data_IF_042617170359
#
_entry.id   IF_042617170359
#
_cell.length_a   1.000
_cell.length_b   1.000
_cell.length_c   1.000
_cell.angle_alpha   90.00
_cell.angle_beta   90.00
_cell.angle_gamma   90.00
#
_symmetry.space_group_name_H-M   'P 1'
#
loop_
_entity.id
_entity.type
_entity.pdbx_description
1 polymer ?
#
# COMPACT_ATOMS: atom_id res chain seq x y z
N UNK A 1 34.01 5.43 42.58
CA UNK A 1 35.01 5.46 42.65
C UNK A 1 35.33 3.98 41.89
N UNK A 2 36.03 3.90 40.54
CA UNK A 2 36.26 2.35 40.31
C UNK A 2 35.24 1.19 40.54
N UNK A 3 34.94 0.59 39.02
CA UNK A 3 36.06 0.10 38.18
C UNK A 3 35.22 -0.54 36.98
N UNK A 4 35.82 0.17 35.90
CA UNK A 4 36.23 -0.94 34.52
C UNK A 4 35.39 -1.98 33.71
N UNK A 5 34.96 -1.85 32.41
CA UNK A 5 35.66 -2.46 31.30
C UNK A 5 35.04 -3.75 31.14
N UNK A 6 35.04 -4.13 30.01
CA UNK A 6 34.37 -4.46 28.58
C UNK A 6 34.81 -5.38 27.62
N UNK A 7 34.09 -5.57 26.87
CA UNK A 7 34.07 -6.70 25.57
C UNK A 7 32.88 -6.57 25.04
N UNK A 8 33.14 -5.49 23.61
CA UNK A 8 33.47 -6.42 22.36
C UNK A 8 32.53 -7.11 21.71
N UNK A 9 31.32 -6.55 21.03
CA UNK A 9 30.28 -7.62 19.73
C UNK A 9 31.05 -7.62 18.54
N UNK A 10 31.76 -9.07 17.70
CA UNK A 10 31.75 -9.57 16.63
C UNK A 10 31.02 -9.51 15.24
N UNK A 11 31.45 -8.39 14.54
CA UNK A 11 30.43 -8.82 13.09
C UNK A 11 31.27 -10.30 12.41
N UNK A 12 29.81 -11.12 12.28
CA UNK A 12 30.38 -12.26 11.41
C UNK A 12 29.26 -11.44 9.89
N UNK A 13 30.29 -11.45 8.59
CA UNK A 13 30.19 -11.67 7.49
C UNK A 13 30.42 -13.33 7.13
N UNK A 14 28.78 -13.52 6.30
CA UNK A 14 29.48 -15.03 5.61
C UNK A 14 29.24 -14.90 4.22
N UNK A 15 30.28 -15.33 3.45
CA UNK A 15 29.77 -15.15 2.01
C UNK A 15 30.86 -15.99 1.17
N UNK A 16 30.13 -16.79 0.15
CA UNK A 16 30.73 -17.43 -1.10
C UNK A 16 30.99 -19.29 -0.57
N UNK A 17 30.36 -19.79 -1.59
CA UNK A 17 31.08 -20.82 -2.84
C UNK A 17 31.25 -22.13 -2.90
N UNK A 18 30.48 -23.17 -3.62
CA UNK A 18 31.07 -23.83 -4.46
C UNK A 18 30.77 -25.56 -4.55
N UNK A 19 29.69 -25.79 -5.04
CA UNK A 19 29.84 -26.85 -6.07
C UNK A 19 30.00 -28.69 -5.95
N UNK A 20 29.19 -29.32 -6.60
CA UNK A 20 29.54 -30.98 -6.51
C UNK A 20 28.07 -31.17 -7.54
N UNK A 21 28.40 -32.00 -8.57
CA UNK A 21 27.66 -32.54 -9.76
C UNK A 21 26.82 -33.85 -9.65
N UNK A 22 25.67 -33.80 -10.89
CA UNK A 22 25.16 -34.99 -10.98
C UNK A 22 24.12 -34.90 -12.13
N UNK A 23 24.10 -35.12 -13.37
CA UNK A 23 24.32 -36.27 -14.18
C UNK A 23 22.98 -36.74 -14.79
N UNK A 24 22.32 -36.77 -15.88
CA UNK A 24 21.48 -37.73 -16.71
C UNK A 24 21.82 -37.97 -17.75
N UNK A 25 21.76 -39.06 -18.39
CA UNK A 25 22.19 -39.16 -19.66
C UNK A 25 21.39 -39.07 -20.82
N UNK A 26 21.62 -38.62 -21.82
CA UNK A 26 21.11 -38.55 -23.92
C UNK A 26 20.99 -39.93 -24.05
N UNK A 27 19.79 -40.21 -24.31
CA UNK A 27 19.88 -41.71 -25.30
C UNK A 27 19.93 -40.94 -27.24
N UNK A 28 20.79 -41.53 -27.66
CA UNK A 28 20.90 -41.12 -29.35
C UNK A 28 20.90 -42.17 -30.39
N UNK A 29 20.56 -42.90 -31.06
CA UNK A 29 20.56 -43.94 -31.78
C UNK A 29 21.92 -43.41 -33.22
N UNK A 30 22.05 -44.75 -33.65
CA UNK A 30 22.78 -44.50 -34.58
C UNK A 30 22.62 -44.58 -36.12
N UNK A 31 23.27 -43.71 -36.93
CA UNK A 31 23.39 -43.87 -38.26
C UNK A 31 24.48 -44.17 -38.84
N UNK A 32 24.94 -45.34 -40.16
CA UNK A 32 26.16 -45.68 -40.30
C UNK A 32 26.76 -44.32 -41.43
N UNK A 33 27.65 -44.41 -41.90
CA UNK A 33 28.23 -44.00 -43.72
C UNK A 33 29.46 -43.94 -43.57
N UNK A 34 30.01 -44.36 -44.12
CA UNK A 34 31.64 -44.09 -44.33
C UNK A 34 31.75 -43.51 -45.87
N UNK A 35 32.88 -42.35 -45.53
CA UNK A 35 33.30 -42.02 -47.18
C UNK A 35 34.94 -40.94 -46.66
N UNK A 36 35.78 -41.66 -47.62
CA UNK A 36 36.99 -40.76 -46.99
C UNK A 36 37.16 -39.45 -47.66
N UNK A 37 38.00 -38.72 -47.19
CA UNK A 37 38.57 -37.23 -47.83
C UNK A 37 39.67 -36.95 -46.72
N UNK A 38 41.02 -36.56 -47.53
CA UNK A 38 41.61 -35.26 -47.37
C UNK A 38 42.00 -35.09 -45.80
N UNK A 39 43.26 -35.15 -44.98
CA UNK A 39 43.73 -34.87 -43.81
C UNK A 39 44.11 -33.47 -44.48
N UNK A 40 43.45 -32.06 -43.99
CA UNK A 40 44.30 -30.83 -44.07
C UNK A 40 44.50 -30.96 -42.50
N UNK A 41 45.74 -30.23 -41.91
CA UNK A 41 46.03 -30.05 -40.64
C UNK A 41 44.77 -29.19 -39.56
N UNK A 42 44.51 -29.36 -38.42
CA UNK A 42 43.71 -29.02 -37.85
C UNK A 42 43.99 -26.98 -37.61
N UNK A 43 42.99 -26.24 -38.26
CA UNK A 43 42.96 -24.82 -38.28
C UNK A 43 43.04 -24.24 -36.63
N UNK A 44 43.50 -23.39 -36.07
CA UNK A 44 43.34 -23.09 -34.77
C UNK A 44 41.94 -22.61 -34.72
N UNK A 45 41.23 -22.61 -33.34
CA UNK A 45 40.13 -22.39 -32.98
C UNK A 45 39.74 -20.81 -33.09
N UNK A 46 38.42 -19.79 -33.62
CA UNK A 46 38.33 -18.90 -33.79
C UNK A 46 38.57 -17.93 -32.49
N UNK A 47 38.89 -16.77 -32.79
CA UNK A 47 39.02 -16.00 -31.04
C UNK A 47 37.83 -16.34 -30.42
N UNK A 48 37.94 -16.73 -29.48
CA UNK A 48 35.97 -16.68 -28.11
C UNK A 48 36.40 -15.24 -28.88
N UNK A 49 34.72 -14.44 -28.73
CA UNK A 49 34.30 -12.92 -28.80
C UNK A 49 34.52 -12.95 -26.74
N UNK A 50 35.03 -12.12 -26.61
CA UNK A 50 35.25 -11.13 -25.10
C UNK A 50 33.64 -11.44 -24.84
N UNK A 51 33.67 -12.18 -23.28
CA UNK A 51 32.57 -12.11 -22.48
C UNK A 51 31.86 -10.75 -22.58
N UNK A 52 30.51 -10.67 -23.21
CA UNK A 52 29.66 -9.74 -23.25
C UNK A 52 29.46 -9.13 -22.06
N UNK A 53 30.14 -8.22 -21.53
CA UNK A 53 29.63 -7.59 -19.90
C UNK A 53 28.28 -6.97 -20.28
N UNK A 54 27.27 -7.41 -19.78
CA UNK A 54 25.98 -6.97 -19.25
C UNK A 54 25.94 -5.72 -18.72
N UNK A 55 25.75 -4.99 -18.98
CA UNK A 55 26.25 -3.86 -18.14
C UNK A 55 24.39 -3.86 -17.77
N UNK A 56 24.59 -4.45 -16.38
CA UNK A 56 23.50 -4.36 -15.32
C UNK A 56 23.65 -3.00 -14.95
N UNK A 57 22.06 -1.97 -14.55
CA UNK A 57 22.80 -0.31 -14.14
C UNK A 57 23.15 -0.96 -12.86
N UNK A 58 24.30 -0.66 -12.54
CA UNK A 58 24.51 -0.63 -10.81
C UNK A 58 24.21 0.61 -10.22
N UNK A 59 23.30 0.00 -9.07
CA UNK A 59 22.44 0.87 -8.10
C UNK A 59 23.77 2.26 -8.14
N UNK A 60 23.43 3.29 -8.12
CA UNK A 60 23.99 4.54 -8.07
C UNK A 60 25.08 4.46 -6.81
N UNK A 61 25.96 5.04 -7.05
CA UNK A 61 27.13 5.15 -5.49
C UNK A 61 26.45 5.59 -4.41
N UNK A 62 26.32 5.12 -3.11
CA UNK A 62 25.88 6.14 -1.68
C UNK A 62 26.52 7.67 -2.45
N UNK A 63 26.09 8.10 -2.25
CA UNK A 63 25.73 10.12 -2.08
C UNK A 63 25.88 10.08 -0.85
N UNK A 64 26.79 10.71 0.11
CA UNK A 64 26.86 11.33 1.37
C UNK A 64 25.81 12.76 1.58
N UNK A 65 25.89 13.39 0.37
CA UNK A 65 25.01 14.48 0.94
C UNK A 65 23.11 14.08 0.58
N UNK A 66 23.03 13.00 -0.56
CA UNK A 66 21.94 12.77 -0.74
C UNK A 66 21.31 11.81 0.40
N UNK A 67 22.03 11.06 0.68
CA UNK A 67 21.80 10.11 2.14
C UNK A 67 21.45 11.57 3.43
N UNK A 68 22.53 12.40 3.65
CA UNK A 68 21.87 13.43 4.56
C UNK A 68 20.94 13.90 4.12
N UNK A 69 21.08 14.27 2.92
CA UNK A 69 19.36 15.20 2.94
C UNK A 69 17.63 14.55 2.99
N UNK A 70 17.99 13.02 2.50
CA UNK A 70 17.02 12.15 3.05
C UNK A 70 16.82 11.58 4.53
N UNK A 71 18.13 11.81 5.17
CA UNK A 71 18.19 12.02 6.78
C UNK A 71 17.27 13.48 7.29
N UNK A 72 17.44 14.05 6.60
CA UNK A 72 17.00 15.43 7.20
C UNK A 72 15.68 15.40 7.05
N UNK A 73 15.43 15.17 5.90
CA UNK A 73 13.66 15.10 5.43
C UNK A 73 13.24 14.18 6.17
N UNK A 74 13.26 13.00 6.35
CA UNK A 74 12.92 11.70 6.96
C UNK A 74 12.70 12.04 8.71
N UNK A 75 13.64 12.72 9.41
CA UNK A 75 13.35 13.32 10.83
C UNK A 75 12.53 14.13 11.14
N UNK A 76 11.82 14.78 9.81
CA UNK A 76 10.80 15.95 9.87
C UNK A 76 9.55 16.00 11.21
N UNK A 77 9.54 16.22 11.83
CA UNK A 77 7.79 15.64 12.63
C UNK A 77 6.48 16.09 11.47
N UNK A 78 6.03 15.22 11.67
CA UNK A 78 4.27 15.19 11.33
C UNK A 78 3.86 16.65 11.16
N UNK A 79 3.82 17.45 12.03
CA UNK A 79 3.30 18.52 12.40
C UNK A 79 4.04 19.54 11.32
N UNK A 80 5.36 19.30 10.70
CA UNK A 80 6.24 20.24 9.96
C UNK A 80 5.73 20.12 8.10
N UNK A 81 4.44 20.11 8.01
CA UNK A 81 4.59 20.00 6.77
C UNK A 81 4.86 20.39 5.84
N UNK A 82 4.89 22.05 5.80
CA UNK A 82 5.13 22.99 4.57
C UNK A 82 6.39 22.40 4.54
N UNK A 83 7.25 21.84 5.52
CA UNK A 83 8.79 21.73 5.47
C UNK A 83 9.29 20.32 4.81
N UNK A 84 8.12 19.77 4.77
CA UNK A 84 7.84 18.32 4.69
C UNK A 84 7.91 18.81 2.84
N UNK A 85 7.15 19.50 1.87
CA UNK A 85 6.82 19.70 1.25
C UNK A 85 7.94 19.94 0.31
N UNK A 86 8.37 21.85 0.76
CA UNK A 86 9.34 21.76 0.31
C UNK A 86 11.08 20.86 0.30
N UNK A 87 11.25 20.41 1.11
CA UNK A 87 12.55 19.48 1.24
C UNK A 87 12.26 18.37 0.25
N UNK A 88 11.06 17.45 0.20
CA UNK A 88 10.41 16.48 -0.52
C UNK A 88 10.37 17.21 -2.10
N UNK A 89 10.11 18.31 -2.40
CA UNK A 89 10.20 18.44 -3.71
C UNK A 89 11.22 19.21 -4.25
N UNK A 90 12.12 19.67 -2.99
CA UNK A 90 13.81 19.96 -3.45
C UNK A 90 14.63 18.40 -3.51
N UNK A 91 14.47 17.99 -2.78
CA UNK A 91 15.16 16.28 -3.02
C UNK A 91 14.63 15.73 -4.39
N UNK A 92 13.47 15.43 -5.20
CA UNK A 92 13.00 14.76 -6.14
C UNK A 92 14.06 15.60 -7.51
N UNK A 93 13.74 17.12 -7.27
CA UNK A 93 14.12 17.90 -8.07
C UNK A 93 15.68 17.72 -8.08
N UNK A 94 16.43 17.50 -6.95
CA UNK A 94 18.28 17.11 -7.30
C UNK A 94 18.78 16.01 -7.40
N UNK A 95 17.85 15.19 -7.13
CA UNK A 95 18.19 14.17 -6.97
C UNK A 95 16.95 12.54 -7.92
N UNK A 96 17.06 13.24 -9.15
CA UNK A 96 15.91 12.64 -9.98
C UNK A 96 15.70 11.04 -10.10
N UNK A 97 16.82 10.28 -9.98
CA UNK A 97 17.04 9.12 -10.03
C UNK A 97 17.33 8.69 -8.80
N UNK A 98 16.97 9.10 -7.94
CA UNK A 98 17.32 8.39 -6.47
C UNK A 98 16.50 7.05 -5.84
N UNK A 99 17.25 6.28 -5.23
CA UNK A 99 17.24 5.07 -4.94
C UNK A 99 15.53 5.32 -3.63
N UNK A 100 15.87 6.84 -3.04
CA UNK A 100 15.04 6.77 -1.97
C UNK A 100 13.88 7.70 -2.64
N UNK A 101 13.68 7.85 -3.80
CA UNK A 101 12.36 8.29 -4.35
C UNK A 101 10.93 8.19 -3.82
N UNK A 102 11.07 6.73 -4.09
CA UNK A 102 9.58 5.80 -3.71
C UNK A 102 9.62 6.27 -1.88
N UNK A 103 10.00 6.49 -1.19
CA UNK A 103 10.20 6.95 0.62
C UNK A 103 10.12 8.24 0.36
N UNK A 104 10.42 8.95 -0.66
CA UNK A 104 9.71 10.63 -0.66
C UNK A 104 8.66 11.01 -1.23
N UNK A 105 8.09 10.05 -2.42
CA UNK A 105 6.90 10.53 -3.01
C UNK A 105 5.76 9.84 -1.48
N UNK A 106 5.68 8.67 -0.95
CA UNK A 106 5.13 7.87 0.04
C UNK A 106 5.36 9.22 1.03
N UNK A 107 6.03 9.96 1.65
CA UNK A 107 5.93 10.76 2.57
C UNK A 107 5.28 12.28 2.04
N UNK A 108 5.20 13.03 1.14
CA UNK A 108 5.00 13.70 -0.18
C UNK A 108 3.48 13.37 -0.15
N UNK A 109 2.98 12.28 -0.28
CA UNK A 109 1.57 11.95 -0.59
C UNK A 109 0.48 12.33 0.82
N UNK A 110 0.58 12.08 1.90
CA UNK A 110 0.22 12.45 3.17
C UNK A 110 0.28 14.08 3.09
N UNK A 111 1.15 14.61 3.32
CA UNK A 111 1.93 16.23 3.52
C UNK A 111 0.78 16.75 2.46
N UNK A 112 0.69 16.56 0.81
CA UNK A 112 -0.14 17.27 -0.06
C UNK A 112 -1.70 17.36 0.54
N UNK A 113 -1.84 15.70 1.20
CA UNK A 113 -3.51 15.82 1.52
C UNK A 113 -3.73 16.50 2.81
N UNK A 114 -2.96 16.84 3.74
CA UNK A 114 -2.93 17.60 4.89
C UNK A 114 -2.89 18.77 4.01
N UNK A 115 -2.43 19.82 3.29
CA UNK A 115 -2.46 21.10 2.64
C UNK A 115 -3.65 21.16 1.25
N UNK A 116 -4.79 20.54 1.41
CA UNK A 116 -5.58 20.11 0.20
C UNK A 116 -4.86 20.29 -1.32
N UNK A 117 -3.78 19.32 -1.13
CA UNK A 117 -3.34 19.59 -2.71
C UNK A 117 -3.62 18.61 -3.51
N UNK A 118 -4.93 18.15 -3.57
CA UNK A 118 -5.44 16.29 -3.77
C UNK A 118 -4.46 16.37 -5.45
N UNK A 119 -4.36 16.93 -5.88
CA UNK A 119 -3.61 16.38 -7.23
C UNK A 119 -2.35 15.90 -7.42
N UNK A 120 -1.79 17.14 -6.73
CA UNK A 120 -0.35 16.30 -6.05
C UNK A 120 -0.46 15.04 -5.51
N UNK A 121 -1.21 14.94 -4.05
CA UNK A 121 -1.32 14.00 -3.45
C UNK A 121 -1.36 12.50 -3.87
N UNK A 122 -2.46 12.44 -4.96
CA UNK A 122 -3.00 11.21 -5.66
C UNK A 122 -1.70 11.17 -7.02
N UNK A 123 -0.76 12.37 -7.23
CA UNK A 123 0.23 11.87 -8.31
C UNK A 123 1.65 11.37 -7.40
N UNK A 124 1.74 11.90 -6.26
CA UNK A 124 2.83 10.97 -5.65
C UNK A 124 2.43 10.07 -4.76
N UNK A 125 1.16 9.43 -4.36
CA UNK A 125 1.06 8.21 -4.09
C UNK A 125 1.10 7.28 -5.39
N UNK A 126 0.72 7.87 -6.31
CA UNK A 126 0.60 6.56 -7.62
C UNK A 126 2.28 6.60 -7.93
N UNK A 127 3.03 7.91 -7.86
CA UNK A 127 4.76 7.58 -7.69
C UNK A 127 5.25 6.51 -6.83
N UNK A 128 5.22 6.90 -5.59
CA UNK A 128 5.51 6.12 -4.52
C UNK A 128 4.97 4.22 -4.70
N UNK A 129 3.68 4.18 -5.61
CA UNK A 129 3.31 2.35 -5.77
C UNK A 129 3.78 2.27 -6.47
N UNK A 130 4.04 3.14 -8.41
CA UNK A 130 5.18 2.52 -8.90
C UNK A 130 6.25 2.14 -8.80
N UNK A 131 7.43 3.15 -7.44
CA UNK A 131 8.38 2.19 -7.34
C UNK A 131 8.36 1.25 -6.09
N UNK A 132 7.30 1.19 -5.28
CA UNK A 132 7.62 0.49 -4.07
C UNK A 132 5.91 0.27 -4.00
N UNK A 133 5.64 -0.95 -4.92
CA UNK A 133 4.30 -1.53 -4.89
C UNK A 133 3.36 -1.92 -3.93
N UNK A 134 3.71 -2.42 -2.48
CA UNK A 134 3.62 -2.69 -0.96
C UNK A 134 4.02 -1.74 0.10
N UNK A 135 3.49 -0.51 -0.73
CA UNK A 135 4.23 0.47 0.53
C UNK A 135 2.44 0.53 0.87
N UNK A 136 2.33 0.01 2.51
CA UNK A 136 1.13 -0.28 3.26
C UNK A 136 0.94 0.88 3.31
N UNK A 137 1.05 2.05 3.64
CA UNK A 137 0.70 3.20 4.16
C UNK A 137 0.06 3.98 3.12
N UNK A 138 0.65 4.09 1.91
CA UNK A 138 0.33 4.61 0.46
C UNK A 138 -1.15 3.73 -0.16
N UNK A 139 -0.94 2.30 0.03
CA UNK A 139 -2.05 1.33 -0.60
C UNK A 139 -3.05 1.71 0.34
N UNK A 140 -3.32 1.82 1.43
CA UNK A 140 -4.23 2.54 2.88
C UNK A 140 -5.12 3.92 2.32
N UNK A 141 -3.95 4.62 2.22
CA UNK A 141 -4.43 5.77 1.75
C UNK A 141 -5.21 6.18 0.45
N UNK A 142 -4.74 5.40 -0.85
CA UNK A 142 -5.05 5.76 -1.90
C UNK A 142 -6.43 4.61 -2.18
N UNK A 143 -6.59 3.64 -1.40
CA UNK A 143 -7.31 2.68 -1.12
C UNK A 143 -8.88 3.37 -0.84
N UNK A 144 -8.47 4.13 0.61
CA UNK A 144 -10.13 5.06 1.30
C UNK A 144 -9.81 6.16 0.24
N UNK A 145 -9.10 6.83 -0.56
CA UNK A 145 -9.35 8.24 -1.18
C UNK A 145 -9.78 8.07 -2.81
N UNK A 146 -9.53 7.13 -3.76
CA UNK A 146 -9.62 6.78 -4.94
C UNK A 146 -11.39 7.12 -5.08
N UNK A 147 -12.06 6.01 -4.59
CA UNK A 147 -13.29 6.11 -4.60
C UNK A 147 -14.16 7.37 -4.41
N UNK A 148 -13.46 8.30 -3.68
CA UNK A 148 -13.97 9.76 -3.11
C UNK A 148 -14.41 10.27 -4.61
N UNK A 149 -13.07 10.13 -5.05
CA UNK A 149 -12.98 10.75 -6.53
C UNK A 149 -13.24 10.13 -7.97
N UNK A 150 -14.20 8.85 -7.88
CA UNK A 150 -14.73 8.32 -8.43
C UNK A 150 -15.60 9.24 -9.48
N UNK A 151 -14.74 9.52 -10.65
CA UNK A 151 -16.33 10.85 -11.72
C UNK A 151 -16.78 9.50 -12.25
N UNK A 152 -17.78 10.43 -13.21
CA UNK A 152 -19.00 9.40 -14.41
C UNK A 152 -18.03 8.77 -15.35
N UNK A 153 -16.76 9.23 -15.68
CA UNK A 153 -15.99 8.58 -17.02
C UNK A 153 -15.03 8.34 -16.40
N UNK A 154 -14.44 8.00 -15.16
CA UNK A 154 -13.03 7.50 -14.36
C UNK A 154 -13.90 6.20 -13.22
N UNK A 155 -14.88 6.11 -12.92
CA UNK A 155 -15.56 5.45 -12.08
C UNK A 155 -15.07 4.18 -11.86
N UNK A 156 -14.87 3.63 -12.63
CA UNK A 156 -14.60 1.78 -12.91
C UNK A 156 -13.10 1.17 -12.83
N UNK A 157 -12.42 2.77 -13.41
CA UNK A 157 -11.04 2.45 -13.57
C UNK A 157 -10.56 2.71 -11.71
N UNK A 158 -11.12 3.71 -11.21
CA UNK A 158 -10.94 4.80 -10.24
C UNK A 158 -11.45 3.44 -8.74
N UNK A 159 -12.29 2.95 -9.12
CA UNK A 159 -12.95 1.88 -8.33
C UNK A 159 -12.28 0.59 -8.04
N UNK A 160 -11.86 -0.10 -8.95
CA UNK A 160 -11.19 -1.26 -9.40
C UNK A 160 -9.63 -0.97 -8.61
N UNK A 161 -9.24 -0.02 -9.01
CA UNK A 161 -7.53 0.61 -8.11
C UNK A 161 -8.23 0.98 -6.79
N UNK A 162 -8.75 1.46 -6.19
CA UNK A 162 -9.16 1.28 -4.64
C UNK A 162 -9.34 0.22 -4.04
N UNK A 163 -10.33 -0.75 -4.81
CA UNK A 163 -10.84 -2.29 -4.32
C UNK A 163 -9.02 -2.91 -4.39
N UNK A 164 -8.36 -2.87 -5.17
CA UNK A 164 -7.06 -3.39 -5.34
C UNK A 164 -6.13 -3.23 -4.26
N UNK A 165 -6.11 -1.95 -3.98
CA UNK A 165 -5.02 -1.41 -3.14
C UNK A 165 -5.72 -1.68 -1.69
N UNK A 166 -6.97 -1.44 -1.30
CA UNK A 166 -7.69 -1.95 0.14
C UNK A 166 -6.91 -3.18 0.55
N UNK A 167 -8.10 -4.01 -0.72
CA UNK A 167 -7.33 -5.61 -0.57
C UNK A 167 -5.57 -5.82 -0.16
N UNK A 168 -5.55 -5.27 -0.93
CA UNK A 168 -3.72 -5.50 -0.78
C UNK A 168 -3.05 -4.98 0.40
N UNK A 169 -3.81 -3.48 1.46
CA UNK A 169 -3.64 -3.26 2.20
C UNK A 169 -3.74 -4.43 3.65
N UNK A 170 -5.10 -4.82 3.63
CA UNK A 170 -5.26 -5.95 4.33
C UNK A 170 -4.26 -7.20 4.25
N UNK A 171 -4.19 -7.59 3.10
CA UNK A 171 -3.23 -8.86 2.70
C UNK A 171 -2.28 -8.71 3.51
N UNK A 172 -0.99 -7.71 3.15
CA UNK A 172 -0.01 -6.91 4.00
C UNK A 172 -0.34 -6.56 5.20
N UNK A 173 -1.10 -6.50 6.17
CA UNK A 173 -1.06 -6.31 7.11
C UNK A 173 -1.64 -7.80 7.94
N UNK A 174 -2.35 -8.63 7.72
CA UNK A 174 -2.82 -9.74 8.10
C UNK A 174 -0.97 -10.66 8.34
N UNK A 175 -0.33 -10.39 7.23
CA UNK A 175 1.01 -10.96 7.42
C UNK A 175 2.31 -10.31 8.53
N UNK A 176 1.62 -8.92 8.53
CA UNK A 176 3.17 -7.67 9.49
C UNK A 176 3.07 -8.65 10.82
N UNK A 177 4.33 -8.56 10.76
CA UNK A 177 4.68 -8.43 12.30
C UNK A 177 4.91 -7.52 12.47
N UNK A 178 4.90 -7.07 14.34
CA UNK A 178 4.96 -6.31 14.98
C UNK A 178 7.08 -5.98 14.97
N UNK A 179 7.23 -4.60 14.84
CA UNK A 179 8.49 -3.86 14.19
C UNK A 179 9.19 -4.02 16.04
N UNK A 180 10.05 -4.23 15.93
CA UNK A 180 11.15 -4.20 16.76
C UNK A 180 11.04 -2.30 17.67
N UNK A 181 11.05 -2.49 18.89
CA UNK A 181 10.68 -1.08 19.79
C UNK A 181 9.50 -0.34 19.92
N UNK A 182 8.27 -1.11 19.22
CA UNK A 182 6.81 -0.84 18.94
C UNK A 182 6.13 -1.45 20.00
N UNK A 183 5.22 -1.10 21.42
CA UNK A 183 4.88 -1.87 22.04
C UNK A 183 3.57 -2.59 21.19
N UNK A 184 2.72 -3.29 21.66
CA UNK A 184 1.43 -4.48 21.41
C UNK A 184 0.58 -3.56 21.18
N UNK A 185 0.20 -2.33 21.80
CA UNK A 185 -1.08 -1.79 21.55
C UNK A 185 -0.63 -0.70 21.21
N UNK A 186 0.53 0.14 20.59
CA UNK A 186 0.95 0.56 19.18
C UNK A 186 0.87 0.22 17.98
N UNK A 187 1.34 -1.02 17.91
CA UNK A 187 1.55 -1.64 17.11
C UNK A 187 0.22 -1.88 16.30
N UNK A 188 -1.10 -2.76 17.15
CA UNK A 188 -2.22 -2.88 17.03
C UNK A 188 -2.81 -1.68 16.42
N UNK A 189 -2.57 -0.33 17.41
CA UNK A 189 -3.39 1.18 16.86
C UNK A 189 -2.77 1.08 15.73
N UNK A 190 -1.50 1.45 15.39
CA UNK A 190 -1.48 1.44 13.97
C UNK A 190 -1.84 0.66 12.87
N UNK A 191 -1.27 -0.62 13.20
CA UNK A 191 -2.11 -1.62 12.09
C UNK A 191 -3.64 -1.53 12.03
N UNK A 192 -4.63 -1.29 13.28
CA UNK A 192 -6.11 -1.14 12.79
C UNK A 192 -6.52 0.24 12.27
N UNK A 193 -5.92 1.26 12.68
CA UNK A 193 -5.88 2.58 11.66
C UNK A 193 -6.02 2.30 10.40
N UNK A 194 -4.88 1.20 9.56
CA UNK A 194 -4.75 1.23 7.95
C UNK A 194 -5.68 0.22 8.01
N UNK A 195 -6.18 -0.35 8.77
CA UNK A 195 -7.41 -2.06 8.21
C UNK A 195 -8.54 -0.89 8.68
N UNK A 196 -9.30 -0.04 9.42
CA UNK A 196 -9.75 0.59 9.03
C UNK A 196 -10.11 1.62 7.66
N UNK A 197 -9.06 2.15 7.67
CA UNK A 197 -8.76 2.71 6.12
C UNK A 197 -9.07 1.79 4.94
N UNK A 198 -8.10 0.91 4.73
CA UNK A 198 -8.93 0.13 3.56
C UNK A 198 -10.25 -0.48 3.49
N UNK A 199 -10.86 -0.80 4.83
CA UNK A 199 -12.33 -1.00 4.90
C UNK A 199 -13.39 -0.12 4.27
N UNK A 200 -12.69 0.98 4.99
CA UNK A 200 -13.74 1.92 4.56
C UNK A 200 -13.43 1.97 3.10
N UNK A 201 -12.48 2.25 2.33
CA UNK A 201 -11.92 2.34 1.10
C UNK A 201 -13.27 1.28 0.16
N UNK A 202 -12.93 -0.52 0.68
CA UNK A 202 -13.77 -1.30 0.17
C UNK A 202 -15.21 -0.86 0.42
N UNK A 203 -15.05 -0.68 1.51
CA UNK A 203 -16.94 -0.34 2.33
C UNK A 203 -17.74 0.91 0.59
N UNK A 204 -17.12 2.35 0.56
CA UNK A 204 -17.75 2.79 -0.25
C UNK A 204 -17.15 2.44 -1.85
N UNK A 205 -16.46 1.78 -2.37
CA UNK A 205 -16.08 1.25 -3.83
C UNK A 205 -17.57 0.33 -4.08
N UNK A 206 -17.77 -0.56 -3.18
CA UNK A 206 -18.80 -1.42 -3.35
C UNK A 206 -20.05 -0.68 -3.35
N UNK A 207 -20.64 0.10 -2.34
CA UNK A 207 -21.46 1.27 -1.88
C UNK A 207 -21.99 1.50 -3.42
N UNK A 208 -20.89 2.21 -4.25
CA UNK A 208 -20.83 2.64 -5.46
C UNK A 208 -20.97 2.16 -6.81
N UNK A 209 -20.78 0.25 -6.97
CA UNK A 209 -20.89 -0.34 -7.47
C UNK A 209 -22.39 -1.25 -7.00
N UNK A 210 -23.03 -0.47 -6.01
CA UNK A 210 -24.44 -1.16 -5.62
C UNK A 210 -24.75 -2.37 -4.93
N UNK A 211 -23.20 -2.89 -4.46
CA UNK A 211 -22.81 -4.36 -3.55
C UNK A 211 -22.93 -3.83 -2.41
N UNK A 212 -24.64 -3.58 -2.12
CA UNK A 212 -25.00 -3.13 -0.51
C UNK A 212 -24.40 -4.37 0.26
N UNK A 213 -25.03 -5.45 0.07
CA UNK A 213 -24.26 -6.38 1.66
C UNK A 213 -22.68 -6.65 1.60
N UNK A 214 -22.25 -6.48 0.85
CA UNK A 214 -20.31 -6.03 0.41
C UNK A 214 -20.10 -4.72 1.21
N UNK A 215 -20.65 -3.99 1.29
CA UNK A 215 -20.63 -2.66 1.66
C UNK A 215 -20.59 -2.32 3.08
N UNK A 216 -21.98 -3.03 3.63
CA UNK A 216 -22.31 -3.25 4.50
C UNK A 216 -21.10 -3.74 5.40
N UNK A 217 -20.62 -5.60 4.71
CA UNK A 217 -19.42 -5.88 5.76
C UNK A 217 -18.12 -4.98 5.87
N UNK A 218 -17.89 -4.85 5.07
CA UNK A 218 -16.57 -3.86 4.70
C UNK A 218 -16.33 -2.74 6.03
N UNK A 219 -17.71 -1.71 5.94
CA UNK A 219 -17.78 -0.25 6.70
C UNK A 219 -17.72 -1.19 8.43
N UNK A 220 -18.91 -1.94 8.20
CA UNK A 220 -18.96 -2.82 9.71
C UNK A 220 -17.52 -2.83 10.13
N UNK A 221 -16.66 -3.50 9.49
CA UNK A 221 -15.08 -3.43 10.46
C UNK A 221 -14.57 -1.86 10.63
N UNK A 222 -14.43 -1.66 9.32
CA UNK A 222 -13.95 0.06 9.04
C UNK A 222 -14.63 0.82 10.54
N UNK A 223 -15.86 0.49 11.35
CA UNK A 223 -16.22 0.83 12.19
C UNK A 223 -15.96 0.58 13.87
N UNK A 224 -15.17 -0.44 13.63
CA UNK A 224 -15.08 -1.47 14.63
C UNK A 224 -13.76 -1.34 15.14
N UNK A 225 -12.98 -1.28 14.21
CA UNK A 225 -11.55 -1.20 14.13
C UNK A 225 -10.37 -0.03 15.32
N UNK A 226 -11.01 0.35 15.25
CA UNK A 226 -10.84 2.14 15.96
C UNK A 226 -11.88 2.31 17.16
N UNK A 227 -11.06 2.99 17.67
CA UNK A 227 -11.81 3.41 19.25
C UNK A 227 -12.53 4.42 18.68
N UNK A 228 -11.93 5.37 17.61
CA UNK A 228 -12.65 6.34 17.30
C UNK A 228 -12.63 6.37 15.71
N UNK A 229 -13.88 6.25 15.16
CA UNK A 229 -14.25 5.88 13.70
C UNK A 229 -14.26 6.75 13.38
N UNK A 230 -14.42 7.54 12.13
CA UNK A 230 -14.53 8.78 10.94
C UNK A 230 -16.38 8.48 11.20
N UNK A 231 -16.54 10.15 11.27
CA UNK A 231 -17.90 10.13 11.05
C UNK A 231 -18.75 10.29 9.79
N UNK A 232 -17.63 10.23 8.80
CA UNK A 232 -18.43 9.66 7.53
C UNK A 232 -18.77 8.17 7.20
N UNK A 233 -17.73 7.32 7.60
CA UNK A 233 -17.75 6.01 7.41
C UNK A 233 -18.73 5.15 8.72
N UNK A 234 -19.49 5.99 9.77
CA UNK A 234 -20.68 5.76 9.96
C UNK A 234 -22.06 6.28 8.83
N UNK A 235 -21.64 7.47 8.24
CA UNK A 235 -22.90 7.90 7.32
C UNK A 235 -22.95 6.81 6.23
N UNK A 236 -21.50 6.34 5.85
CA UNK A 236 -21.86 5.66 4.95
C UNK A 236 -22.34 4.09 5.48
N UNK A 237 -22.01 3.95 6.13
CA UNK A 237 -22.52 2.59 7.00
C UNK A 237 -24.12 2.52 6.92
N UNK A 238 -24.27 4.22 7.21
CA UNK A 238 -26.16 4.07 7.43
C UNK A 238 -26.86 4.15 5.88
N UNK A 239 -26.22 4.60 4.75
CA UNK A 239 -26.48 4.77 3.35
C UNK A 239 -26.68 3.28 3.15
N UNK A 240 -25.26 2.56 3.16
CA UNK A 240 -25.43 1.03 2.45
C UNK A 240 -26.35 0.07 3.11
N UNK A 241 -26.70 0.38 4.47
CA UNK A 241 -27.49 -0.39 5.66
C UNK A 241 -29.03 0.13 4.85
N UNK A 242 -29.41 1.08 4.80
CA UNK A 242 -30.94 1.48 4.49
C UNK A 242 -30.93 1.25 2.51
N UNK A 243 -29.73 1.03 1.87
CA UNK A 243 -29.61 0.58 0.55
C UNK A 243 -29.88 -1.21 0.24
N UNK A 244 -29.38 -1.79 1.69
CA UNK A 244 -29.52 -3.45 1.58
C UNK A 244 -30.74 -3.01 2.60
N UNK A 245 -32.18 -2.11 2.83
CA UNK A 245 -32.93 -2.21 3.25
C UNK A 245 -32.86 -2.66 5.10
N UNK A 246 -31.59 -2.89 5.70
CA UNK A 246 -31.47 -3.08 6.77
C UNK A 246 -31.92 -1.68 7.32
N UNK A 247 -33.05 -1.06 7.56
CA UNK A 247 -33.32 0.08 8.00
C UNK A 247 -33.33 0.63 9.46
N UNK A 248 -33.31 -0.76 10.69
CA UNK A 248 -33.21 -0.11 12.07
C UNK A 248 -31.89 -0.34 12.08
N UNK A 249 -31.04 -1.13 11.43
CA UNK A 249 -29.12 -0.56 11.45
C UNK A 249 -28.73 0.41 10.97
N UNK A 250 -29.34 1.23 9.85
CA UNK A 250 -28.94 1.99 9.04
C UNK A 250 -29.26 3.03 9.99
N UNK A 251 -30.29 3.66 10.71
CA UNK A 251 -30.93 4.31 11.76
C UNK A 251 -29.97 4.30 12.90
N UNK A 252 -29.58 3.48 13.50
CA UNK A 252 -28.45 3.01 14.63
C UNK A 252 -27.03 3.93 13.85
N UNK A 253 -26.99 3.72 12.86
CA UNK A 253 -25.23 4.17 11.75
C UNK A 253 -25.26 5.63 11.93
N UNK A 254 -26.46 5.74 11.07
CA UNK A 254 -27.01 7.28 11.10
C UNK A 254 -26.95 8.36 12.26
N UNK A 255 -27.33 7.81 13.40
CA UNK A 255 -27.51 7.98 14.90
C UNK A 255 -25.97 8.37 15.12
N UNK A 256 -25.05 7.64 15.53
CA UNK A 256 -23.82 7.13 15.74
C UNK A 256 -22.82 8.61 15.17
N UNK A 257 -23.60 8.71 13.52
CA UNK A 257 -23.07 9.64 12.63
C UNK A 257 -23.18 11.11 12.90
N UNK A 258 -24.47 11.48 13.67
CA UNK A 258 -24.80 12.33 13.83
C UNK A 258 -24.49 12.95 15.77
N UNK A 259 -23.87 12.40 15.88
CA UNK A 259 -23.47 12.51 17.51
C UNK A 259 -21.92 13.17 17.44
N UNK A 260 -21.50 13.53 16.22
CA UNK A 260 -20.56 14.37 16.07
C UNK A 260 -20.79 15.53 15.25
N UNK A 261 -19.92 16.67 16.37
CA UNK A 261 -20.45 18.14 15.84
C UNK A 261 -19.43 18.44 14.47
N UNK A 262 -19.99 18.29 13.16
CA UNK A 262 -19.11 17.89 12.02
C UNK A 262 -20.02 18.67 10.88
N UNK A 263 -19.94 19.13 9.97
CA UNK A 263 -20.97 19.94 8.80
C UNK A 263 -22.04 18.96 7.98
N UNK A 264 -22.01 17.46 8.41
CA UNK A 264 -23.08 16.86 8.05
C UNK A 264 -23.90 16.10 8.92
N UNK A 265 -24.04 17.11 10.22
CA UNK A 265 -24.65 16.27 11.13
C UNK A 265 -26.11 16.26 11.25
N UNK A 266 -26.57 17.66 10.75
CA UNK A 266 -28.22 17.27 9.99
C UNK A 266 -28.33 16.05 9.08
N UNK A 267 -27.86 15.73 8.03
CA UNK A 267 -27.92 14.86 6.84
C UNK A 267 -28.06 13.87 8.24
N UNK A 268 -26.89 13.57 9.18
CA UNK A 268 -26.76 11.95 9.44
C UNK A 268 -28.70 12.26 10.22
N UNK A 269 -28.29 13.14 11.17
CA UNK A 269 -29.77 12.61 12.15
C UNK A 269 -31.33 12.76 11.24
N UNK A 270 -31.49 13.57 9.84
CA UNK A 270 -32.58 12.78 8.63
C UNK A 270 -32.53 11.68 8.80
N UNK A 271 -31.09 10.80 7.74
CA UNK A 271 -30.95 9.63 7.86
C UNK A 271 -31.76 8.57 8.22
N UNK A 272 -31.08 9.28 9.98
CA UNK A 272 -31.60 8.32 11.29
C UNK A 272 -32.91 8.51 11.17
N UNK A 273 -33.74 9.35 11.13
CA UNK A 273 -35.36 10.09 11.58
C UNK A 273 -36.39 8.67 9.86
N UNK A 274 -35.84 9.07 8.96
CA UNK A 274 -36.41 8.46 7.65
C UNK A 274 -35.77 6.80 7.67
N UNK A 275 -34.74 6.42 8.29
CA UNK A 275 -34.40 5.15 8.37
C UNK A 275 -35.55 4.58 9.53
N UNK A 276 -35.65 5.59 10.53
CA UNK A 276 -36.63 4.86 11.51
C UNK A 276 -38.13 5.00 11.38
N UNK A 277 -38.45 5.63 9.99
CA UNK A 277 -40.38 5.38 9.20
C UNK A 277 -39.84 4.10 8.74
N UNK A 278 -39.07 4.12 8.18
CA UNK A 278 -39.16 3.09 7.00
C UNK A 278 -39.05 1.84 8.02
N UNK A 279 -38.14 1.73 8.83
CA UNK A 279 -38.16 0.36 9.97
C UNK A 279 -39.35 0.06 10.33
N UNK A 280 -40.82 1.07 10.86
CA UNK A 280 -41.60 0.77 11.14
C UNK A 280 -42.56 0.12 10.18
N UNK A 281 -42.40 0.41 9.15
CA UNK A 281 -43.70 0.17 8.08
C UNK A 281 -43.37 -1.00 6.93
N UNK A 282 -41.97 -1.45 7.30
CA UNK A 282 -41.63 -2.85 6.23
C UNK A 282 -40.53 -3.61 6.82
N UNK A 283 -40.87 -4.78 6.55
CA UNK A 283 -40.45 -5.95 7.20
C UNK A 283 -38.57 -5.59 7.06
N UNK A 284 -38.19 -6.07 8.09
CA UNK A 284 -36.46 -6.27 7.75
C UNK A 284 -35.78 -7.39 7.71
N UNK A 285 -35.21 -7.53 6.34
CA UNK A 285 -34.58 -8.74 5.46
C UNK A 285 -33.65 -9.67 6.97
N UNK A 286 -33.58 -11.06 7.13
CA UNK A 286 -32.94 -11.60 7.96
C UNK A 286 -31.29 -10.59 7.82
N UNK A 287 -30.63 -11.08 9.54
CA UNK A 287 -29.34 -10.48 9.18
C UNK A 287 -28.45 -11.62 8.44
N UNK A 288 -27.44 -11.82 7.53
CA UNK A 288 -26.89 -13.05 7.05
C UNK A 288 -25.97 -13.65 8.36
#
# INVERSE_FOLDING_TARGET
MQSKIGKTFWLALLALLLVGAGGSAAWATPAQGYGQGQQNPPKPPPPQPAPITLDTPSAPAPNLEEDAALKTFTELKREDVARQIELGEEFLKKYPGSRYNAVVYARLAPAYLAVAQEDKMFAAGEKALELNPDNVDILALMGMLLPRRAGTLDADQKLQKAEKYSKRTIELLAAMQKPDGLTEEEFNAAKNQKLSMAHSGLGLTYLQRQRYGDSVAELEQATKLVKEAEPTDFYLLGVAYQKAQRFSDAATAFGKCGEAQWGWQDRCKKGAEDSKKLAATQPQPPKP
#
